data_IF_217372506042
#
_entry.id   IF_217372506042
#
_cell.length_a   1.000
_cell.length_b   1.000
_cell.length_c   1.000
_cell.angle_alpha   90.00
_cell.angle_beta   90.00
_cell.angle_gamma   90.00
#
_symmetry.space_group_name_H-M   'P 1'
#
loop_
_entity.id
_entity.type
_entity.pdbx_description
1 polymer ?
#
# COMPACT_ATOMS: atom_id res chain seq x y z
N UNK A 1 10.42 19.79 0.10
CA UNK A 1 8.88 18.47 -0.28
C UNK A 1 8.76 18.87 -1.74
N UNK A 2 7.64 17.41 -2.04
CA UNK A 2 6.95 17.57 -3.57
C UNK A 2 5.84 18.08 -2.95
N UNK A 3 5.13 18.19 -4.59
CA UNK A 3 3.34 18.59 -4.39
C UNK A 3 2.95 17.28 -3.77
N UNK A 4 3.13 16.21 -4.01
CA UNK A 4 2.09 15.30 -3.07
C UNK A 4 2.38 15.06 -1.74
N UNK A 5 4.00 15.46 -1.31
CA UNK A 5 4.30 15.70 0.26
C UNK A 5 3.39 16.57 1.20
N UNK A 6 3.32 17.82 0.68
CA UNK A 6 2.75 18.97 0.74
C UNK A 6 1.41 18.62 0.91
N UNK A 7 0.54 17.58 -0.28
CA UNK A 7 -1.04 17.55 0.27
C UNK A 7 -1.02 16.30 1.08
N UNK A 8 -0.41 15.42 1.18
CA UNK A 8 -0.20 14.05 2.41
C UNK A 8 -0.47 14.36 3.66
N UNK A 9 0.69 15.79 4.00
CA UNK A 9 0.44 17.02 5.29
C UNK A 9 -0.82 17.41 5.66
N UNK A 10 -1.04 17.91 4.56
CA UNK A 10 -2.16 18.68 4.76
C UNK A 10 -3.46 17.95 5.26
N UNK A 11 -3.52 16.64 4.38
CA UNK A 11 -4.58 15.74 4.96
C UNK A 11 -4.31 15.05 6.55
N UNK A 12 -3.44 14.44 6.80
CA UNK A 12 -3.26 14.19 7.83
C UNK A 12 -3.41 15.30 8.59
N UNK A 13 -2.73 16.63 9.01
CA UNK A 13 -2.48 17.72 9.75
C UNK A 13 -4.23 18.06 9.95
N UNK A 14 -4.83 18.41 8.98
CA UNK A 14 -6.09 19.43 8.99
C UNK A 14 -7.34 18.07 8.76
N UNK A 15 -6.92 17.18 8.50
CA UNK A 15 -8.53 16.43 8.08
C UNK A 15 -8.39 15.41 9.30
N UNK A 16 -7.15 14.95 9.43
CA UNK A 16 -7.44 13.74 10.53
C UNK A 16 -6.73 14.62 12.30
N UNK A 17 -6.10 15.70 12.14
CA UNK A 17 -5.98 16.43 13.34
C UNK A 17 -4.93 16.13 14.04
N UNK A 18 -3.84 15.46 13.50
CA UNK A 18 -2.79 14.77 13.82
C UNK A 18 -1.46 15.40 13.10
N UNK A 19 -0.28 15.36 14.13
CA UNK A 19 0.68 16.05 13.36
C UNK A 19 1.31 14.96 12.26
N UNK A 20 2.15 15.24 11.29
CA UNK A 20 2.35 13.75 10.22
C UNK A 20 3.45 13.12 10.74
N UNK A 21 4.41 14.25 11.75
CA UNK A 21 5.96 13.37 12.73
C UNK A 21 5.67 12.07 13.13
N UNK A 22 4.31 12.03 13.99
CA UNK A 22 3.97 10.98 14.39
C UNK A 22 3.66 9.69 13.84
N UNK A 23 3.42 9.55 12.80
CA UNK A 23 3.66 8.30 11.96
C UNK A 23 4.72 8.21 11.38
N UNK A 24 5.19 6.62 11.45
CA UNK A 24 6.40 6.21 10.71
C UNK A 24 6.00 5.64 9.67
N UNK A 25 5.15 4.97 9.43
CA UNK A 25 5.36 4.26 8.34
C UNK A 25 3.25 4.96 7.85
N UNK A 26 3.31 4.82 6.17
CA UNK A 26 2.09 5.42 5.47
C UNK A 26 1.96 3.50 4.34
N UNK A 27 0.81 3.12 4.89
CA UNK A 27 0.22 2.04 4.06
C UNK A 27 -1.20 2.62 3.57
N UNK A 28 -0.81 1.95 2.15
CA UNK A 28 -2.06 2.72 1.27
C UNK A 28 -2.72 1.65 0.32
N UNK A 29 -3.91 1.71 0.38
CA UNK A 29 -4.80 0.62 0.24
C UNK A 29 -5.92 0.80 -1.09
N UNK A 30 -6.23 0.14 -2.22
CA UNK A 30 -7.50 0.50 -3.15
C UNK A 30 -8.62 0.24 -2.16
N UNK A 31 -9.46 1.13 -2.47
CA UNK A 31 -10.80 0.97 -1.79
C UNK A 31 -11.59 -0.66 -2.16
N UNK A 32 -11.13 -1.08 -2.81
CA UNK A 32 -11.88 -2.47 -2.99
C UNK A 32 -10.93 -3.72 -2.92
N UNK A 33 -9.64 -3.20 -2.33
CA UNK A 33 -9.13 -4.67 -1.79
C UNK A 33 -8.89 -4.56 -0.56
N UNK A 34 -9.26 -6.17 0.27
CA UNK A 34 -8.65 -6.65 0.88
C UNK A 34 -7.70 -7.37 1.56
N UNK A 35 -7.29 -6.88 2.93
CA UNK A 35 -5.82 -7.09 3.08
C UNK A 35 -6.09 -8.13 4.27
N UNK A 36 -4.47 -9.49 3.77
CA UNK A 36 -4.54 -10.53 5.17
C UNK A 36 -4.12 -10.20 6.24
N UNK A 37 -5.00 -11.17 7.20
CA UNK A 37 -4.67 -10.34 8.93
C UNK A 37 -3.20 -10.56 9.19
N UNK A 38 -2.22 -10.89 8.35
CA UNK A 38 -0.56 -10.54 9.03
C UNK A 38 -0.15 -9.74 7.84
N UNK A 39 -0.59 -9.13 6.89
CA UNK A 39 -0.07 -8.55 6.13
C UNK A 39 0.92 -7.57 6.61
N UNK A 40 0.00 -6.63 7.27
CA UNK A 40 0.58 -5.17 8.31
C UNK A 40 1.83 -5.66 9.25
N UNK A 41 1.89 -7.41 9.86
CA UNK A 41 3.08 -7.21 10.27
C UNK A 41 4.13 -7.79 10.07
N UNK A 42 3.65 -8.00 8.72
CA UNK A 42 5.32 -8.61 7.65
C UNK A 42 5.88 -7.36 6.82
N UNK A 43 4.70 -6.19 6.17
CA UNK A 43 5.40 -5.24 5.71
C UNK A 43 6.25 -4.21 6.50
N UNK A 44 5.94 -4.18 8.19
CA UNK A 44 6.46 -3.23 8.78
C UNK A 44 7.37 -4.47 9.86
N UNK A 45 7.53 -5.67 9.35
CA UNK A 45 8.96 -6.37 10.17
C UNK A 45 10.13 -5.95 9.58
N UNK A 46 9.79 -6.21 7.81
CA UNK A 46 11.09 -5.84 7.00
C UNK A 46 11.38 -4.30 6.97
N UNK A 47 11.32 -4.02 7.05
CA UNK A 47 12.27 -1.88 7.26
C UNK A 47 12.49 -2.39 9.41
N UNK A 48 11.43 -2.76 9.40
CA UNK A 48 11.88 -2.85 11.32
C UNK A 48 13.61 -2.90 11.24
N UNK A 49 13.97 -4.50 10.64
CA UNK A 49 14.97 -5.18 10.35
C UNK A 49 15.83 -4.46 9.33
N UNK A 50 15.77 -3.48 8.53
CA UNK A 50 16.81 -3.00 7.79
C UNK A 50 15.82 -1.42 7.60
N UNK A 51 16.72 -0.61 7.92
CA UNK A 51 16.26 1.18 8.08
C UNK A 51 16.71 1.54 6.78
N UNK A 52 17.31 1.22 6.12
CA UNK A 52 17.29 1.39 4.46
C UNK A 52 16.37 0.82 3.40
N UNK A 53 15.16 -0.08 3.81
CA UNK A 53 13.69 0.09 3.09
C UNK A 53 13.28 0.87 3.24
N UNK A 54 12.99 2.06 2.08
CA UNK A 54 12.00 2.69 1.72
C UNK A 54 10.77 2.55 1.61
N UNK A 55 10.32 1.57 1.24
CA UNK A 55 9.03 0.29 0.97
C UNK A 55 8.84 -0.53 0.92
N UNK A 56 7.81 -0.85 0.84
CA UNK A 56 7.35 -2.26 0.69
C UNK A 56 5.65 -2.32 -0.66
N UNK A 57 5.74 -3.26 -1.42
CA UNK A 57 4.78 -3.59 -2.06
C UNK A 57 4.75 -5.05 -1.88
N UNK A 58 2.84 -5.63 -1.37
CA UNK A 58 2.02 -6.83 -1.18
C UNK A 58 2.23 -7.43 -2.40
N UNK A 59 1.66 -9.14 -3.06
CA UNK A 59 1.25 -9.27 -4.23
C UNK A 59 -0.46 -9.10 -3.86
N UNK A 60 -0.81 -8.66 -4.95
CA UNK A 60 -2.55 -8.84 -5.02
C UNK A 60 -3.25 -10.19 -5.21
N UNK A 61 -3.85 -10.37 -5.07
CA UNK A 61 -4.59 -11.73 -5.66
C UNK A 61 -5.95 -11.25 -5.72
N UNK A 62 -6.55 -11.35 -6.56
CA UNK A 62 -8.16 -11.73 -7.33
C UNK A 62 -8.66 -12.65 -6.60
N UNK A 63 -9.55 -12.09 -6.03
CA UNK A 63 -11.04 -13.56 -5.47
C UNK A 63 -11.84 -13.99 -6.10
N UNK A 64 -11.84 -13.43 -7.52
CA UNK A 64 -12.53 -13.96 -8.89
C UNK A 64 -11.88 -13.27 -10.22
N UNK A 65 -11.46 -14.35 -10.39
CA UNK A 65 -10.07 -14.32 -11.33
C UNK A 65 -11.07 -14.10 -13.30
N UNK A 66 -12.33 -14.67 -12.86
CA UNK A 66 -13.27 -14.88 -14.20
C UNK A 66 -14.21 -13.92 -14.66
N UNK A 67 -14.19 -12.59 -13.37
CA UNK A 67 -15.34 -11.87 -13.97
C UNK A 67 -14.55 -10.21 -15.26
N UNK A 68 -13.82 -9.92 -15.15
CA UNK A 68 -13.73 -8.62 -15.62
C UNK A 68 -12.33 -7.98 -16.49
N UNK A 69 -12.16 -7.71 -17.54
CA UNK A 69 -11.11 -7.68 -18.67
C UNK A 69 -10.32 -6.78 -17.66
N UNK A 70 -11.00 -5.62 -17.54
CA UNK A 70 -9.79 -4.63 -16.30
C UNK A 70 -9.42 -4.99 -14.91
N UNK A 71 -10.09 -6.04 -14.37
CA UNK A 71 -9.12 -6.64 -13.62
C UNK A 71 -7.95 -7.20 -13.94
N UNK A 72 -7.33 -8.39 -14.87
CA UNK A 72 -6.56 -9.42 -15.70
C UNK A 72 -5.57 -7.94 -15.95
N UNK A 73 -5.85 -6.70 -16.14
CA UNK A 73 -4.86 -5.62 -16.07
C UNK A 73 -3.92 -5.75 -15.26
N UNK A 74 -4.09 -5.60 -13.52
CA UNK A 74 -3.46 -5.18 -12.24
C UNK A 74 -2.45 -6.80 -12.54
N UNK A 75 -2.69 -7.70 -13.31
CA UNK A 75 -2.00 -8.84 -12.40
C UNK A 75 -1.60 -9.15 -13.90
N UNK A 76 -1.58 -9.09 -15.06
CA UNK A 76 -1.07 -9.49 -16.60
C UNK A 76 0.54 -9.41 -15.78
N UNK A 77 1.34 -8.25 -15.71
CA UNK A 77 2.64 -8.62 -15.32
C UNK A 77 3.47 -9.87 -14.61
N UNK A 78 2.45 -10.34 -13.72
CA UNK A 78 2.98 -11.23 -12.70
C UNK A 78 2.59 -12.66 -13.25
N UNK A 79 1.44 -13.22 -13.85
CA UNK A 79 0.72 -14.29 -14.31
C UNK A 79 1.08 -15.03 -15.73
N UNK A 80 2.13 -14.29 -16.71
CA UNK A 80 2.71 -14.32 -18.17
C UNK A 80 3.73 -15.54 -17.91
N UNK A 81 3.11 -16.64 -17.50
CA UNK A 81 4.06 -17.95 -17.28
C UNK A 81 3.97 -19.24 -16.59
N UNK A 82 2.61 -19.22 -15.81
CA UNK A 82 2.46 -20.52 -15.88
C UNK A 82 1.57 -20.86 -16.80
#
# INVERSE_FOLDING_TARGET
>A
MTPLELELYHQMHNVIGINPAFYKYIFTIDANTTVTPNSLNQLVASPANDLNIIGICGEPKFINEESLWWMVIQVYEYYKGV
#
